data_IF_434774850453
#
_entry.id   IF_434774850453
#
_cell.length_a   1.000
_cell.length_b   1.000
_cell.length_c   1.000
_cell.angle_alpha   90.00
_cell.angle_beta   90.00
_cell.angle_gamma   90.00
#
_symmetry.space_group_name_H-M   'P 1'
#
loop_
_entity.id
_entity.type
_entity.pdbx_description
1 polymer ?
#
# COMPACT_ATOMS: atom_id res chain seq x y z
N UNK A 1 -2.44 48.07 10.49
CA UNK A 1 -3.13 47.30 8.89
C UNK A 1 -2.49 45.91 8.94
N UNK A 2 -3.45 45.03 9.35
CA UNK A 2 -2.69 43.82 10.33
C UNK A 2 -3.41 43.19 8.47
N UNK A 3 -1.80 42.64 8.20
CA UNK A 3 -2.19 41.70 6.89
C UNK A 3 -2.26 40.43 7.07
N UNK A 4 -3.12 39.83 7.15
CA UNK A 4 -3.64 38.47 7.20
C UNK A 4 -2.95 37.70 6.35
N UNK A 5 -1.79 36.53 6.88
CA UNK A 5 -1.11 35.46 5.14
C UNK A 5 -2.20 34.58 5.37
N UNK A 6 -1.76 33.73 4.53
CA UNK A 6 -2.43 32.91 3.59
C UNK A 6 -2.28 31.58 4.74
N UNK A 7 -3.76 31.47 5.07
CA UNK A 7 -4.40 30.23 5.53
C UNK A 7 -3.74 28.91 4.80
N UNK A 8 -2.67 28.11 5.37
CA UNK A 8 -2.77 27.13 5.55
C UNK A 8 -3.28 25.72 5.83
N UNK A 9 -4.26 25.45 5.01
CA UNK A 9 -5.61 24.44 5.39
C UNK A 9 -5.36 23.64 4.10
N UNK A 10 -5.18 21.85 4.42
CA UNK A 10 -5.60 20.90 3.50
C UNK A 10 -4.24 20.54 2.38
N UNK A 11 -3.45 20.06 3.27
CA UNK A 11 -2.86 18.79 2.93
C UNK A 11 -2.57 17.84 4.18
N UNK A 12 -3.03 17.26 4.65
CA UNK A 12 -2.60 16.22 5.82
C UNK A 12 -1.23 15.86 5.88
N UNK A 13 -0.80 15.86 6.94
CA UNK A 13 0.46 15.39 7.14
C UNK A 13 0.72 13.84 6.22
N UNK A 14 1.74 14.24 5.39
CA UNK A 14 2.10 13.21 4.41
C UNK A 14 2.80 12.47 5.69
N UNK A 15 2.01 11.47 6.38
CA UNK A 15 2.48 10.72 7.54
C UNK A 15 4.00 10.50 7.70
N UNK A 16 5.00 10.75 8.18
CA UNK A 16 6.51 10.77 8.38
C UNK A 16 6.84 9.27 7.63
N UNK A 17 7.71 9.34 6.80
CA UNK A 17 8.49 8.07 6.08
C UNK A 17 8.86 6.97 7.34
N UNK A 18 8.82 7.65 8.48
CA UNK A 18 8.93 6.35 9.50
C UNK A 18 8.57 6.07 10.55
N UNK A 19 7.25 6.66 10.20
CA UNK A 19 5.74 6.32 10.63
C UNK A 19 5.73 4.61 11.12
N UNK A 20 5.57 4.38 12.23
CA UNK A 20 5.50 2.69 12.35
C UNK A 20 4.24 1.78 11.36
N UNK A 21 4.52 0.42 11.20
CA UNK A 21 3.75 0.04 10.21
C UNK A 21 2.08 -0.14 10.67
N UNK A 22 0.98 0.30 10.61
CA UNK A 22 -0.37 -0.45 10.38
C UNK A 22 -0.75 -1.05 9.84
N UNK A 23 -1.49 -1.83 10.78
CA UNK A 23 -2.56 -3.29 10.96
C UNK A 23 -3.55 -2.82 10.36
N UNK A 24 -3.97 -3.22 8.92
CA UNK A 24 -5.28 -3.51 8.53
C UNK A 24 -6.12 -4.53 7.85
N UNK A 25 -7.19 -4.85 8.11
CA UNK A 25 -7.73 -6.11 8.12
C UNK A 25 -8.48 -6.43 6.05
N UNK A 26 -7.71 -7.19 5.58
CA UNK A 26 -8.14 -6.74 4.05
C UNK A 26 -9.04 -8.48 4.12
N UNK A 27 -10.00 -8.89 3.02
CA UNK A 27 -10.16 -9.99 2.75
C UNK A 27 -9.53 -10.49 1.27
N UNK A 28 -9.22 -11.42 1.81
CA UNK A 28 -8.36 -12.17 0.16
C UNK A 28 -8.89 -13.48 0.16
N UNK A 29 -9.55 -14.22 -0.96
CA UNK A 29 -10.32 -15.22 -1.30
C UNK A 29 -11.21 -15.75 -0.03
N UNK A 30 -11.95 -14.88 -0.31
CA UNK A 30 -13.28 -14.96 1.23
C UNK A 30 -12.72 -15.08 2.69
N UNK A 31 -10.97 -14.56 2.65
CA UNK A 31 -10.85 -15.14 4.41
C UNK A 31 -10.36 -13.91 4.44
N UNK A 32 -10.18 -13.39 5.51
CA UNK A 32 -10.04 -12.05 6.22
C UNK A 32 -8.45 -12.52 6.80
N UNK A 33 -7.44 -11.51 6.24
CA UNK A 33 -6.36 -11.46 6.36
C UNK A 33 -5.65 -10.64 7.46
N UNK A 34 -4.79 -9.74 8.38
CA UNK A 34 -4.47 -8.98 8.66
C UNK A 34 -2.82 -8.82 8.16
N UNK A 35 -2.95 -7.34 7.94
CA UNK A 35 -1.32 -7.37 7.35
C UNK A 35 -1.04 -5.48 8.13
N UNK A 36 0.01 -5.55 7.95
CA UNK A 36 0.61 -4.62 8.96
C UNK A 36 1.81 -4.01 7.75
N UNK A 37 1.24 -2.85 7.50
CA UNK A 37 2.27 -1.79 6.20
C UNK A 37 2.59 -0.75 7.05
N UNK A 38 3.89 -0.01 6.58
CA UNK A 38 3.89 1.51 6.63
C UNK A 38 3.11 2.07 5.90
N UNK A 39 2.51 3.63 6.43
CA UNK A 39 2.04 4.22 5.63
C UNK A 39 2.02 4.70 4.66
N UNK A 40 3.80 4.51 3.83
CA UNK A 40 4.02 5.00 2.82
C UNK A 40 3.51 4.05 1.55
N UNK A 41 3.50 2.58 2.37
CA UNK A 41 3.44 1.43 1.13
C UNK A 41 1.80 1.55 1.64
N UNK A 42 1.30 1.84 2.23
CA UNK A 42 -0.41 1.82 2.15
C UNK A 42 -0.76 2.75 1.08
N UNK A 43 -0.01 3.91 0.96
CA UNK A 43 0.08 4.85 -0.52
C UNK A 43 -0.22 4.41 -1.79
N UNK A 44 1.22 3.69 -1.77
CA UNK A 44 1.62 2.96 -2.96
C UNK A 44 1.10 2.48 -3.45
N UNK A 45 0.69 1.25 -2.34
CA UNK A 45 -0.71 -0.06 -2.98
C UNK A 45 -1.90 0.76 -3.33
N UNK A 46 -2.46 1.65 -2.72
CA UNK A 46 -3.74 2.48 -3.19
C UNK A 46 -3.48 3.18 -4.74
N UNK A 47 -2.24 3.84 -4.86
CA UNK A 47 -2.21 4.34 -6.10
C UNK A 47 -1.82 3.35 -7.14
N UNK A 48 -1.03 2.19 -6.88
CA UNK A 48 -0.79 1.16 -7.64
C UNK A 48 -2.17 0.65 -8.03
N UNK A 49 -3.21 0.32 -7.14
CA UNK A 49 -4.73 -0.36 -7.73
C UNK A 49 -5.40 0.78 -8.18
N UNK A 50 -5.21 2.25 -8.09
CA UNK A 50 -5.73 3.26 -9.04
C UNK A 50 -5.38 2.70 -10.11
N UNK A 51 -4.40 2.76 -10.63
CA UNK A 51 -3.59 3.05 -12.12
C UNK A 51 -3.88 1.95 -12.68
N UNK A 52 -4.01 0.41 -12.05
CA UNK A 52 -4.61 -1.02 -12.60
C UNK A 52 -5.95 -0.93 -12.63
N UNK A 53 -6.83 0.29 -11.96
CA UNK A 53 -7.98 0.14 -11.99
C UNK A 53 -8.84 -0.70 -11.32
N UNK A 54 -7.87 -0.91 -10.51
CA UNK A 54 -8.50 -2.42 -9.77
C UNK A 54 -8.61 -1.97 -7.87
N UNK A 55 -9.37 -2.78 -7.56
CA UNK A 55 -9.44 -2.34 -5.91
C UNK A 55 -8.49 -2.70 -5.31
N UNK A 56 -7.95 -2.30 -4.25
CA UNK A 56 -6.71 -2.79 -3.46
C UNK A 56 -6.94 -4.49 -2.84
N UNK A 57 -8.20 -4.49 -2.64
CA UNK A 57 -7.86 -6.05 -2.31
C UNK A 57 -7.56 -6.79 -3.05
N UNK A 58 -8.03 -6.53 -4.22
CA UNK A 58 -7.63 -7.34 -5.68
C UNK A 58 -6.45 -7.41 -5.82
N UNK A 59 -5.90 -6.44 -6.04
CA UNK A 59 -4.03 -6.06 -6.12
C UNK A 59 -3.89 -6.93 -5.25
N UNK A 60 -3.96 -6.62 -3.90
CA UNK A 60 -3.12 -7.71 -2.46
C UNK A 60 -3.59 -8.98 -3.00
N UNK A 61 -4.44 -9.73 -3.35
CA UNK A 61 -5.26 -11.06 -3.75
C UNK A 61 -4.38 -11.36 -4.90
N UNK A 62 -4.01 -10.37 -6.16
CA UNK A 62 -2.75 -11.15 -7.23
C UNK A 62 -1.77 -11.15 -6.76
N UNK A 63 -1.07 -10.25 -5.48
CA UNK A 63 0.32 -10.24 -4.99
C UNK A 63 0.43 -11.45 -4.21
N UNK A 64 -0.62 -11.58 -3.71
CA UNK A 64 -0.90 -13.24 -2.92
C UNK A 64 -0.51 -14.96 -3.53
N UNK A 65 -1.15 -14.24 -4.78
CA UNK A 65 -1.12 -15.69 -5.86
C UNK A 65 0.43 -15.63 -5.86
N UNK A 66 0.70 -14.62 -6.55
CA UNK A 66 1.88 -14.73 -7.71
C UNK A 66 3.54 -14.73 -6.21
N UNK A 67 3.04 -14.61 -5.38
CA UNK A 67 4.15 -15.25 -4.17
C UNK A 67 4.11 -16.54 -3.83
N UNK A 68 2.86 -16.92 -3.60
CA UNK A 68 2.82 -18.20 -3.73
C UNK A 68 3.36 -19.38 -4.71
N UNK A 69 3.79 -18.51 -5.84
CA UNK A 69 4.64 -19.25 -7.40
C UNK A 69 5.95 -19.38 -7.32
N UNK A 70 6.27 -18.67 -6.06
CA UNK A 70 8.02 -18.77 -5.68
C UNK A 70 8.63 -19.77 -4.95
N UNK A 71 9.58 -19.96 -5.70
CA UNK A 71 10.53 -21.42 -4.79
C UNK A 71 10.61 -21.05 -3.30
N UNK A 72 10.90 -19.46 -2.72
CA UNK A 72 11.04 -19.29 -1.50
C UNK A 72 9.81 -18.04 -0.80
N UNK A 73 8.51 -18.68 -0.74
CA UNK A 73 7.02 -17.37 -0.58
C UNK A 73 7.13 -16.84 0.44
N UNK A 74 7.77 -15.37 -0.02
CA UNK A 74 7.42 -14.49 1.79
C UNK A 74 6.22 -13.91 2.21
N UNK A 75 6.49 -13.70 3.28
CA UNK A 75 4.67 -13.49 3.98
C UNK A 75 4.43 -12.35 2.99
N UNK A 76 2.89 -12.27 3.41
CA UNK A 76 2.12 -11.16 2.12
C UNK A 76 2.44 -9.49 2.20
N UNK A 77 2.95 -9.37 3.81
CA UNK A 77 3.32 -8.10 4.16
C UNK A 77 4.72 -7.80 3.17
N UNK A 78 5.82 -8.47 3.07
CA UNK A 78 7.39 -8.38 2.98
C UNK A 78 7.21 -8.51 1.20
N UNK A 79 6.31 -9.88 0.63
CA UNK A 79 5.98 -9.54 -1.16
C UNK A 79 5.02 -8.25 -1.38
N UNK A 80 3.96 -7.55 -0.66
CA UNK A 80 3.77 -6.20 -0.78
C UNK A 80 4.61 -5.29 -1.16
N UNK A 81 5.68 -4.90 0.00
CA UNK A 81 6.69 -4.15 0.10
C UNK A 81 7.70 -4.32 -1.18
N UNK A 82 8.16 -5.75 -1.37
CA UNK A 82 8.77 -5.91 -2.87
C UNK A 82 8.38 -5.81 -4.11
N UNK A 83 7.21 -5.99 -4.44
CA UNK A 83 6.27 -5.76 -5.61
C UNK A 83 6.29 -4.62 -5.62
N UNK A 84 6.09 -3.55 -4.67
CA UNK A 84 5.49 -1.89 -4.70
C UNK A 84 7.29 -1.55 -5.81
N UNK A 85 8.25 -2.28 -5.39
CA UNK A 85 9.74 -1.64 -5.66
C UNK A 85 10.05 -2.32 -6.82
N UNK A 86 9.88 -3.76 -7.29
CA UNK A 86 10.30 -4.30 -8.14
C UNK A 86 9.63 -3.80 -9.44
N UNK A 87 10.66 -3.30 -10.46
CA UNK A 87 9.69 -2.50 -11.78
C UNK A 87 9.18 -3.32 -12.74
N UNK A 88 8.78 -4.57 -12.65
CA UNK A 88 8.30 -5.31 -13.31
C UNK A 88 6.03 -5.12 -13.30
N UNK A 89 6.42 -3.65 -12.90
CA UNK A 89 4.88 -3.46 -13.23
C UNK A 89 4.58 -2.03 -13.95
N UNK A 90 5.93 -2.33 -15.00
CA UNK A 90 5.70 -1.19 -16.04
C UNK A 90 5.77 -2.37 -17.33
N UNK A 91 4.69 -2.63 -18.09
CA UNK A 91 4.53 -2.66 -19.43
C UNK A 91 2.97 -2.45 -19.88
#
# INVERSE_FOLDING_TARGET
MEGEGPSIDASAPAASPFAPPVKRSVTIAGHQTAISLEPIFWQALRAAALREGLPVNALIARIDVARMAAADPPNLASAIRCWLFNDNIRS
#
